data_IF_755649002345
#
_entry.id   IF_755649002345
#
_cell.length_a   1.000
_cell.length_b   1.000
_cell.length_c   1.000
_cell.angle_alpha   90.00
_cell.angle_beta   90.00
_cell.angle_gamma   90.00
#
_symmetry.space_group_name_H-M   'P 1'
#
loop_
_entity.id
_entity.type
_entity.pdbx_description
1 polymer ?
#
# COMPACT_ATOMS: atom_id res chain seq x y z
N UNK A 1 -1.30 -10.95 -2.73
CA UNK A 1 -0.95 -12.26 -3.77
C UNK A 1 -0.30 -13.53 -3.39
N UNK A 2 -0.27 -14.63 -4.05
CA UNK A 2 0.09 -15.60 -3.17
C UNK A 2 1.67 -15.82 -3.42
N UNK A 3 2.48 -16.72 -3.17
CA UNK A 3 3.31 -16.77 -3.23
C UNK A 3 4.20 -17.43 -4.32
N UNK A 4 3.50 -18.35 -5.20
CA UNK A 4 3.89 -18.87 -6.44
C UNK A 4 4.52 -17.70 -7.50
N UNK A 5 3.59 -16.57 -7.23
CA UNK A 5 3.81 -15.74 -8.51
C UNK A 5 4.73 -14.54 -8.18
N UNK A 6 5.61 -15.03 -7.14
CA UNK A 6 6.60 -14.15 -6.91
C UNK A 6 7.93 -15.46 -6.88
N UNK A 7 9.01 -15.05 -7.39
CA UNK A 7 10.58 -15.13 -8.20
C UNK A 7 11.14 -14.68 -6.54
N UNK A 8 12.25 -15.37 -6.64
CA UNK A 8 13.44 -14.84 -5.48
C UNK A 8 14.01 -13.13 -5.64
N UNK A 9 14.31 -12.90 -7.12
CA UNK A 9 14.91 -11.57 -7.82
C UNK A 9 13.84 -10.44 -8.23
N UNK A 10 12.61 -10.78 -7.84
CA UNK A 10 11.42 -10.16 -8.04
C UNK A 10 11.56 -8.35 -7.28
N UNK A 11 12.41 -8.29 -6.36
CA UNK A 11 12.62 -7.38 -5.45
C UNK A 11 13.37 -6.30 -6.83
N UNK A 12 14.18 -6.52 -7.77
CA UNK A 12 14.96 -6.12 -8.07
C UNK A 12 14.30 -5.46 -9.42
N UNK A 13 14.66 -4.29 -10.01
CA UNK A 13 14.34 -3.94 -10.80
C UNK A 13 12.76 -3.87 -11.65
N UNK A 14 11.61 -3.04 -10.29
CA UNK A 14 11.18 -2.86 -10.36
C UNK A 14 9.69 -3.74 -10.76
N UNK A 15 10.38 -5.62 -10.85
CA UNK A 15 9.28 -6.72 -11.55
C UNK A 15 8.36 -6.79 -10.27
N UNK A 16 8.55 -6.77 -9.27
CA UNK A 16 7.52 -7.57 -8.12
C UNK A 16 6.24 -6.09 -8.03
N UNK A 17 6.78 -4.47 -8.17
CA UNK A 17 6.25 -3.20 -8.03
C UNK A 17 5.18 -3.87 -9.39
N UNK A 18 5.43 -3.82 -10.34
CA UNK A 18 4.79 -4.62 -11.99
C UNK A 18 3.60 -5.45 -12.14
N UNK A 19 4.42 -6.33 -11.35
CA UNK A 19 3.70 -7.96 -10.99
C UNK A 19 2.17 -7.36 -9.62
N UNK A 20 2.42 -6.33 -9.10
CA UNK A 20 1.78 -5.91 -8.03
C UNK A 20 0.57 -5.44 -8.82
N UNK A 21 0.79 -4.32 -9.62
CA UNK A 21 0.01 -3.27 -10.47
C UNK A 21 -1.05 -3.72 -11.60
N UNK A 22 -0.43 -5.04 -12.09
CA UNK A 22 -0.97 -5.84 -12.95
C UNK A 22 -2.09 -6.94 -12.14
N UNK A 23 -1.55 -7.09 -11.07
CA UNK A 23 -2.61 -7.90 -10.39
C UNK A 23 -3.69 -7.18 -9.73
N UNK A 24 -3.58 -5.78 -9.41
CA UNK A 24 -4.52 -4.56 -8.82
C UNK A 24 -5.37 -4.30 -10.21
N UNK A 25 -4.52 -4.23 -11.17
CA UNK A 25 -5.27 -4.17 -12.42
C UNK A 25 -6.58 -4.88 -12.83
N UNK A 26 -6.22 -5.95 -12.68
CA UNK A 26 -6.83 -7.26 -12.89
C UNK A 26 -7.77 -7.58 -12.08
N UNK A 27 -7.98 -7.06 -10.82
CA UNK A 27 -9.02 -7.12 -9.79
C UNK A 27 -9.78 -6.33 -10.11
N UNK A 28 -9.40 -4.79 -10.53
CA UNK A 28 -10.15 -3.43 -10.76
C UNK A 28 -11.12 -3.90 -11.70
N UNK A 29 -10.57 -4.50 -12.84
CA UNK A 29 -11.20 -4.66 -14.10
C UNK A 29 -12.54 -5.94 -13.83
N UNK A 30 -12.52 -7.40 -13.14
CA UNK A 30 -13.43 -8.08 -12.80
C UNK A 30 -13.95 -7.62 -11.92
N UNK A 31 -13.92 -6.49 -10.81
CA UNK A 31 -14.42 -5.31 -9.93
C UNK A 31 -15.79 -5.00 -10.70
N UNK A 32 -15.02 -4.07 -12.15
CA UNK A 32 -15.83 -3.61 -12.71
C UNK A 32 -17.36 -4.15 -13.48
N UNK A 33 -16.78 -5.86 -13.87
CA UNK A 33 -17.45 -7.02 -14.28
C UNK A 33 -18.74 -7.30 -12.81
N UNK A 34 -18.58 -7.43 -11.91
CA UNK A 34 -18.72 -8.10 -11.00
C UNK A 34 -19.65 -7.04 -10.30
N UNK A 35 -19.62 -5.95 -10.28
CA UNK A 35 -20.34 -4.82 -9.30
C UNK A 35 -21.24 -4.73 -9.67
N UNK A 36 -21.52 -4.47 -11.09
CA UNK A 36 -23.29 -4.26 -11.65
C UNK A 36 -23.90 -5.61 -11.57
N UNK A 37 -23.22 -6.47 -12.22
CA UNK A 37 -23.95 -7.74 -11.99
C UNK A 37 -24.18 -8.10 -10.52
N UNK A 38 -24.07 -7.46 -9.63
CA UNK A 38 -24.09 -8.08 -8.23
C UNK A 38 -25.11 -6.67 -7.74
N UNK A 39 -25.29 -6.26 -8.43
CA UNK A 39 -26.32 -4.95 -7.95
C UNK A 39 -25.65 -3.31 -6.78
N UNK A 40 -23.98 -3.79 -6.85
CA UNK A 40 -23.08 -3.39 -5.64
C UNK A 40 -23.06 -1.72 -5.66
N UNK A 41 -23.66 -0.81 -5.19
CA UNK A 41 -23.67 0.44 -5.16
C UNK A 41 -22.19 1.14 -5.08
N UNK A 42 -21.37 0.81 -5.76
CA UNK A 42 -20.17 1.35 -5.85
C UNK A 42 -19.35 1.87 -6.89
N UNK A 43 -18.44 3.06 -6.37
CA UNK A 43 -17.86 3.69 -7.51
C UNK A 43 -15.96 3.05 -7.34
N UNK A 44 -15.12 3.07 -8.69
CA UNK A 44 -13.90 2.49 -8.17
C UNK A 44 -13.34 3.28 -8.61
N UNK A 45 -11.92 4.40 -8.38
CA UNK A 45 -11.23 4.51 -8.61
C UNK A 45 -9.51 4.26 -7.98
N UNK A 46 -8.59 4.45 -9.48
CA UNK A 46 -7.00 4.28 -8.90
C UNK A 46 -6.63 5.56 -8.20
N UNK A 47 -5.77 5.27 -6.85
CA UNK A 47 -4.79 6.29 -6.17
C UNK A 47 -3.69 5.54 -6.15
N UNK A 48 -2.78 6.59 -5.24
CA UNK A 48 -1.54 5.88 -4.87
C UNK A 48 -1.23 5.70 -2.96
N UNK A 49 -1.42 5.02 -2.56
CA UNK A 49 -1.06 4.38 -1.07
C UNK A 49 -0.21 5.70 -0.75
N UNK A 50 -0.70 6.53 0.59
CA UNK A 50 0.06 7.54 0.84
C UNK A 50 0.91 8.56 0.02
N UNK A 51 0.30 8.77 -1.44
CA UNK A 51 1.37 9.46 -2.37
C UNK A 51 2.14 9.10 -2.86
N UNK A 52 2.64 7.30 -2.41
CA UNK A 52 3.76 6.97 -2.87
C UNK A 52 3.49 6.06 -4.64
N UNK A 53 3.96 6.64 -5.40
CA UNK A 53 3.91 6.48 -6.91
C UNK A 53 4.06 5.25 -7.13
N UNK A 54 5.00 4.36 -6.39
CA UNK A 54 4.90 2.90 -6.64
C UNK A 54 3.91 1.94 -5.86
N UNK A 55 3.10 2.34 -4.87
CA UNK A 55 2.33 1.63 -4.73
C UNK A 55 0.80 2.31 -5.01
N UNK A 56 0.41 1.21 -6.33
CA UNK A 56 -0.91 1.68 -6.56
C UNK A 56 -1.47 1.38 -6.25
N UNK A 57 -3.12 1.82 -5.89
CA UNK A 57 -4.38 1.10 -4.92
C UNK A 57 -5.46 1.39 -5.28
N UNK A 58 -6.57 0.41 -5.13
CA UNK A 58 -7.89 0.78 -5.50
C UNK A 58 -8.78 1.36 -4.24
N UNK A 59 -9.66 2.67 -4.81
CA UNK A 59 -10.23 3.06 -3.55
C UNK A 59 -11.78 2.80 -4.08
N UNK A 60 -12.45 2.12 -3.40
CA UNK A 60 -13.98 1.47 -3.36
C UNK A 60 -14.77 3.08 -2.57
N UNK A 61 -15.86 3.69 -3.40
CA UNK A 61 -16.78 4.51 -2.36
C UNK A 61 -18.00 3.97 -2.98
N UNK A 62 -19.11 4.33 -2.16
CA UNK A 62 -20.43 4.01 -1.97
C UNK A 62 -20.93 5.34 -3.15
N UNK A 63 -21.55 4.67 -4.03
CA UNK A 63 -22.13 5.51 -5.37
C UNK A 63 -23.38 6.41 -4.80
N UNK A 64 -23.04 7.77 -4.83
CA UNK A 64 -23.82 8.67 -4.31
C UNK A 64 -25.09 9.24 -5.27
N UNK A 65 -25.25 8.48 -6.45
CA UNK A 65 -26.91 8.53 -7.58
C UNK A 65 -27.66 7.44 -6.98
N UNK A 66 -26.77 6.29 -6.80
CA UNK A 66 -27.52 5.62 -6.05
C UNK A 66 -28.82 5.02 -5.68
N UNK A 67 -30.15 4.62 -5.24
CA UNK A 67 -31.20 4.76 -4.50
C UNK A 67 -31.06 4.43 -2.60
N UNK A 68 -31.39 5.61 -1.77
CA UNK A 68 -30.82 5.47 -0.41
C UNK A 68 -31.18 4.59 0.35
N UNK A 69 -32.38 3.38 -0.16
CA UNK A 69 -32.84 2.65 -0.13
C UNK A 69 -32.05 0.98 -0.04
N UNK A 70 -31.16 1.20 -0.89
CA UNK A 70 -30.24 -0.07 -1.33
C UNK A 70 -29.38 -0.75 -0.07
N UNK A 71 -29.49 -1.59 0.16
CA UNK A 71 -28.23 -1.85 1.32
C UNK A 71 -26.75 -1.93 0.74
N UNK A 72 -26.01 -1.71 1.74
CA UNK A 72 -24.64 -1.67 1.38
C UNK A 72 -24.01 -0.07 0.92
N UNK A 73 -25.07 0.72 1.00
CA UNK A 73 -24.71 2.32 0.85
C UNK A 73 -24.13 2.75 2.60
N UNK A 74 -22.90 3.43 2.13
CA UNK A 74 -22.31 3.99 3.54
C UNK A 74 -21.72 4.98 3.05
N UNK A 75 -22.64 6.21 1.83
CA UNK A 75 -21.98 7.66 1.95
C UNK A 75 -21.97 8.40 3.13
N UNK A 76 -23.20 8.12 4.32
CA UNK A 76 -23.19 8.99 5.12
C UNK A 76 -22.16 8.76 6.29
N UNK A 77 -21.24 7.81 6.31
CA UNK A 77 -20.22 7.70 7.08
C UNK A 77 -18.97 8.40 6.57
N UNK A 78 -18.90 9.12 5.56
CA UNK A 78 -17.84 9.47 4.63
C UNK A 78 -16.67 8.58 4.47
N UNK A 79 -16.82 7.47 4.86
CA UNK A 79 -15.90 6.13 4.46
C UNK A 79 -15.77 6.06 3.31
N UNK A 80 -14.30 5.53 3.15
CA UNK A 80 -13.91 5.43 1.79
C UNK A 80 -13.01 3.73 1.79
N UNK A 81 -13.18 2.52 1.52
CA UNK A 81 -12.46 1.53 1.13
C UNK A 81 -11.06 1.14 -0.09
N UNK A 82 -9.57 1.02 0.81
CA UNK A 82 -8.87 1.21 -0.15
C UNK A 82 -8.45 -0.37 -0.06
N UNK A 83 -8.20 -1.21 -1.10
CA UNK A 83 -7.71 -1.96 -1.56
C UNK A 83 -5.92 -2.39 -1.96
N UNK A 84 -5.54 -2.77 -1.08
CA UNK A 84 -3.71 -2.69 -1.17
C UNK A 84 -3.46 -4.59 -1.69
N UNK A 85 -2.48 -4.40 -2.78
CA UNK A 85 -1.94 -5.29 -2.90
C UNK A 85 -0.44 -5.78 -1.60
N UNK A 86 -0.99 -6.34 -0.58
CA UNK A 86 0.25 -6.85 0.00
C UNK A 86 1.41 -8.01 -0.31
N UNK A 87 2.62 -8.57 0.06
CA UNK A 87 3.32 -9.58 -0.39
C UNK A 87 2.90 -10.41 1.14
N UNK A 88 3.43 -11.32 0.99
CA UNK A 88 3.45 -12.29 1.98
C UNK A 88 4.68 -11.73 3.27
N UNK A 89 4.72 -11.80 4.23
CA UNK A 89 5.99 -11.44 5.17
C UNK A 89 7.14 -12.12 4.89
N UNK A 90 8.45 -11.24 4.91
CA UNK A 90 9.64 -12.29 4.75
C UNK A 90 9.98 -13.04 3.00
N UNK A 91 9.24 -12.47 2.41
CA UNK A 91 9.34 -13.25 0.97
C UNK A 91 10.38 -12.62 0.13
N UNK A 92 11.13 -12.09 0.43
CA UNK A 92 12.36 -11.59 0.06
C UNK A 92 13.16 -11.14 1.30
N UNK A 93 14.91 -11.49 1.33
CA UNK A 93 15.77 -11.19 2.29
C UNK A 93 15.69 -9.74 2.55
N UNK A 94 15.35 -9.31 4.18
CA UNK A 94 15.43 -7.86 4.48
C UNK A 94 16.81 -7.10 4.28
N UNK A 95 18.22 -7.95 4.46
CA UNK A 95 19.65 -7.59 4.33
C UNK A 95 19.76 -7.32 3.03
N UNK A 96 18.72 -7.76 1.77
CA UNK A 96 19.25 -7.04 0.61
C UNK A 96 18.14 -5.68 0.14
N UNK A 97 17.46 -5.63 0.80
CA UNK A 97 16.26 -4.46 0.84
C UNK A 97 16.61 -3.05 1.86
N UNK A 98 17.94 -3.28 2.78
CA UNK A 98 18.57 -2.26 3.53
C UNK A 98 18.52 -0.74 2.61
N UNK A 99 18.38 0.02 3.64
CA UNK A 99 18.45 1.69 2.50
C UNK A 99 19.88 1.95 2.58
N UNK A 100 20.91 1.26 2.69
CA UNK A 100 22.22 1.53 2.18
C UNK A 100 22.44 0.88 0.67
N UNK A 101 21.40 -0.07 0.04
CA UNK A 101 21.94 -1.05 -0.76
C UNK A 101 20.87 -0.32 -1.87
N UNK A 102 21.65 -1.05 -3.35
CA UNK A 102 20.65 -0.75 -4.84
C UNK A 102 19.68 -1.72 -5.21
N UNK A 103 18.76 -1.47 -5.20
CA UNK A 103 17.79 -1.99 -5.97
C UNK A 103 17.44 -2.50 -7.50
N UNK A 104 17.97 -1.10 -7.69
CA UNK A 104 17.51 -1.08 -9.30
C UNK A 104 18.81 -0.72 -10.41
N UNK A 105 19.22 -1.83 -10.92
CA UNK A 105 20.48 -2.17 -11.71
C UNK A 105 20.55 -1.18 -12.78
N UNK A 106 20.86 -0.84 -13.47
CA UNK A 106 21.30 -0.06 -14.66
C UNK A 106 22.32 -0.17 -15.41
N UNK A 107 22.13 -0.59 -16.46
CA UNK A 107 23.44 -0.82 -17.49
C UNK A 107 23.65 0.24 -18.13
N UNK A 108 25.08 0.90 -17.27
CA UNK A 108 25.53 1.71 -18.19
C UNK A 108 26.83 1.33 -18.42
N UNK A 109 27.88 1.46 -19.52
CA UNK A 109 28.95 1.30 -19.53
C UNK A 109 30.25 1.77 -18.93
N UNK A 110 29.57 2.71 -17.69
CA UNK A 110 31.07 2.89 -16.84
C UNK A 110 30.64 2.73 -15.23
N UNK A 111 29.91 0.96 -15.54
CA UNK A 111 29.33 0.58 -14.58
C UNK A 111 29.94 -0.82 -14.22
N UNK A 112 31.28 -0.78 -13.69
CA UNK A 112 31.98 -1.92 -14.02
C UNK A 112 31.33 -2.80 -12.17
N UNK A 113 31.16 -2.34 -11.23
CA UNK A 113 30.51 -3.31 -10.06
C UNK A 113 29.28 -2.75 -9.99
N UNK A 114 28.09 -3.48 -9.11
CA UNK A 114 27.26 -3.47 -8.28
C UNK A 114 27.34 -1.78 -7.00
N UNK A 115 28.22 -1.99 -6.69
CA UNK A 115 29.04 -1.17 -5.49
C UNK A 115 28.91 -0.12 -5.87
N UNK A 116 29.39 0.79 -7.22
CA UNK A 116 29.30 1.75 -7.91
C UNK A 116 28.19 2.50 -8.12
N UNK A 117 27.18 1.62 -8.03
CA UNK A 117 25.37 2.33 -8.14
C UNK A 117 24.83 2.55 -7.09
N UNK A 118 24.21 4.18 -7.00
CA UNK A 118 23.66 4.88 -5.78
C UNK A 118 22.53 4.21 -4.78
N UNK A 119 22.59 3.86 -3.65
CA UNK A 119 21.73 3.36 -3.07
C UNK A 119 19.99 3.46 -3.28
N UNK A 120 18.94 2.68 -3.10
CA UNK A 120 17.66 3.26 -3.75
C UNK A 120 16.66 3.10 -2.66
N UNK A 121 16.96 3.52 -1.20
CA UNK A 121 15.97 3.49 -0.04
C UNK A 121 14.50 3.62 0.23
N UNK A 122 14.07 4.92 -0.75
CA UNK A 122 12.83 4.58 -1.13
C UNK A 122 12.31 3.59 -1.85
N UNK A 123 12.84 3.47 -2.56
CA UNK A 123 12.21 1.93 -3.61
C UNK A 123 12.41 0.24 -2.74
N UNK A 124 13.57 0.88 -2.02
CA UNK A 124 13.56 -0.50 -1.13
C UNK A 124 12.37 -0.89 0.18
N UNK A 125 12.20 0.56 0.85
CA UNK A 125 11.38 0.57 1.62
C UNK A 125 10.02 0.61 1.30
N UNK A 126 9.68 0.64 -0.01
CA UNK A 126 8.54 0.62 -0.52
C UNK A 126 8.12 -0.50 -0.76
N UNK A 127 8.80 -1.53 -1.20
CA UNK A 127 8.71 -3.17 -1.35
C UNK A 127 8.66 -3.76 0.15
N UNK A 128 9.39 -3.22 1.29
CA UNK A 128 10.18 -3.50 2.50
C UNK A 128 8.26 -3.60 3.21
N UNK A 129 7.93 -2.37 3.13
CA UNK A 129 6.39 -1.87 3.61
C UNK A 129 5.21 -2.95 3.16
N UNK A 130 5.20 -3.10 1.84
CA UNK A 130 4.14 -4.10 1.18
C UNK A 130 4.26 -5.23 1.59
N UNK A 131 5.27 -5.74 2.09
CA UNK A 131 5.50 -7.55 2.76
C UNK A 131 5.48 -7.01 4.34
N UNK A 132 5.35 -6.13 4.93
CA UNK A 132 4.83 -6.22 6.49
C UNK A 132 3.83 -5.71 7.52
N UNK A 133 2.33 -5.15 6.28
CA UNK A 133 1.31 -4.69 6.85
C UNK A 133 0.79 -5.83 7.84
N UNK A 134 0.67 -7.06 7.35
CA UNK A 134 0.32 -7.95 8.50
C UNK A 134 1.07 -8.24 9.74
N UNK A 135 2.28 -8.06 9.75
CA UNK A 135 3.44 -7.86 10.68
C UNK A 135 2.84 -6.34 11.42
N UNK A 136 2.89 -5.55 11.19
CA UNK A 136 2.58 -4.25 11.69
C UNK A 136 1.36 -4.23 12.37
N UNK A 137 -0.04 -4.99 11.69
CA UNK A 137 -1.05 -4.43 12.39
C UNK A 137 -0.99 -5.79 13.60
N UNK A 138 -0.50 -6.71 13.69
CA UNK A 138 -0.55 -7.31 14.96
C UNK A 138 0.36 -7.46 15.64
N UNK A 139 1.21 -6.40 15.71
CA UNK A 139 2.24 -5.74 17.00
C UNK A 139 1.14 -4.84 17.24
N UNK A 140 0.56 -3.88 16.45
CA UNK A 140 -0.41 -2.74 16.74
C UNK A 140 -1.49 -3.20 17.61
N UNK A 141 -1.95 -4.33 17.37
CA UNK A 141 -2.93 -5.25 18.04
C UNK A 141 -2.05 -5.11 19.48
N UNK A 142 -1.19 -5.96 19.63
CA UNK A 142 -0.62 -6.46 21.19
C UNK A 142 -0.23 -5.34 21.63
N UNK A 143 0.11 -4.12 21.22
CA UNK A 143 0.62 -3.12 22.40
C UNK A 143 -1.01 -2.39 22.47
N UNK A 144 -1.85 -2.10 21.31
CA UNK A 144 -2.82 -1.97 22.04
C UNK A 144 -3.78 -2.56 23.74
N UNK A 145 -3.27 -4.18 23.21
CA UNK A 145 -3.84 -4.94 24.48
C UNK A 145 -3.12 -4.87 25.62
N UNK A 146 -2.46 -4.24 25.82
CA UNK A 146 -1.20 -4.08 26.84
C UNK A 146 -1.39 -3.03 27.63
N UNK A 147 -1.87 -1.62 26.46
CA UNK A 147 -2.01 -0.37 27.13
C UNK A 147 -3.27 0.22 27.01
N UNK A 148 -4.43 0.41 27.98
CA UNK A 148 -5.78 0.41 27.97
C UNK A 148 -5.56 2.18 26.87
N UNK A 149 -4.67 3.31 27.13
CA UNK A 149 -4.97 4.50 26.93
C UNK A 149 -4.07 4.50 25.47
N UNK A 150 -4.06 3.53 24.97
CA UNK A 150 -3.19 3.48 23.46
C UNK A 150 -4.58 4.12 22.59
N UNK A 151 -5.62 3.72 22.88
CA UNK A 151 -6.59 4.57 21.64
C UNK A 151 -6.66 5.54 21.29
N UNK A 152 -6.87 6.16 23.24
CA UNK A 152 -7.20 7.95 22.95
C UNK A 152 -5.58 8.45 22.88
N UNK A 153 -4.31 8.29 23.07
CA UNK A 153 -3.57 8.33 23.15
C UNK A 153 -3.00 8.78 21.17
N UNK A 154 -3.41 7.82 20.60
CA UNK A 154 -3.15 8.12 18.76
C UNK A 154 -4.05 8.51 18.37
N UNK A 155 -5.62 8.63 19.08
CA UNK A 155 -6.38 9.82 18.30
C UNK A 155 -6.26 11.57 18.75
N UNK A 156 -5.64 11.57 19.76
CA UNK A 156 -4.75 12.54 20.03
C UNK A 156 -3.83 12.98 19.14
N UNK A 157 -2.81 12.19 18.62
CA UNK A 157 -1.55 12.13 18.30
C UNK A 157 -2.10 12.78 16.79
N UNK A 158 -2.86 11.97 15.96
CA UNK A 158 -3.89 12.11 14.94
C UNK A 158 -4.34 13.33 14.81
N UNK A 159 -4.84 14.05 16.14
CA UNK A 159 -5.24 15.27 15.88
C UNK A 159 -4.45 16.45 15.80
N UNK A 160 -3.29 16.07 16.63
CA UNK A 160 -2.34 17.08 16.56
C UNK A 160 -1.13 16.99 15.07
N UNK A 161 -1.19 15.98 14.14
CA UNK A 161 -0.33 15.83 12.98
C UNK A 161 -1.56 16.17 12.13
N UNK A 162 -3.23 16.60 12.33
CA UNK A 162 -3.89 17.26 11.66
C UNK A 162 -4.19 18.60 11.48
N UNK A 163 -4.16 19.15 12.69
CA UNK A 163 -3.56 20.71 12.89
C UNK A 163 -2.66 21.65 11.94
N UNK A 164 -1.38 20.42 12.53
CA UNK A 164 0.29 21.01 11.88
C UNK A 164 0.17 20.57 10.18
N UNK A 165 -1.15 20.21 9.38
CA UNK A 165 -0.86 19.57 8.21
C UNK A 165 0.18 18.66 7.63
N UNK A 166 0.23 17.74 8.58
CA UNK A 166 1.35 16.89 8.58
C UNK A 166 0.36 15.23 8.05
N UNK A 167 0.60 14.17 7.25
CA UNK A 167 0.11 13.26 7.42
C UNK A 167 0.40 12.08 6.45
N UNK A 168 0.38 10.96 6.72
CA UNK A 168 1.25 9.79 5.99
C UNK A 168 1.49 10.28 4.85
N UNK A 169 0.87 11.23 3.98
CA UNK A 169 1.17 11.27 2.33
C UNK A 169 2.51 11.91 1.86
N UNK A 170 3.22 11.25 1.53
CA UNK A 170 4.71 11.95 1.82
C UNK A 170 4.99 13.17 1.05
N UNK A 171 3.85 13.51 0.25
CA UNK A 171 4.09 15.12 0.03
C UNK A 171 3.42 15.96 1.38
N UNK A 172 3.12 15.49 2.48
CA UNK A 172 2.75 16.06 3.74
C UNK A 172 3.35 15.54 4.99
N UNK A 173 4.80 14.82 4.72
CA UNK A 173 6.01 14.89 6.07
C UNK A 173 5.72 13.05 5.58
N UNK A 174 5.20 12.36 5.20
CA UNK A 174 5.15 10.80 5.87
C UNK A 174 4.83 10.44 7.35
N UNK A 175 4.23 10.83 7.93
CA UNK A 175 4.10 10.45 9.66
C UNK A 175 3.00 10.36 9.74
#
# INVERSE_FOLDING_TARGET
>A
MGKSLIQPKDYLNYRILYKQAFYLAYLAHHLSIKAPENNLPIIVKFDYHNGNTLIPSLIIKSDPTSDISKPLLFNKTKFEIRILIGLPFGIFESRKLLPDRNCIRIQNSNVTSNNDLPPTPLYNASILSTSTYNYYLKYLYTTRKSTEAFKDAAALGRLWLSQHGFSSNINQGGF
#
